data_IF_985626643325
#
_entry.id   IF_985626643325
#
_cell.length_a   1.000
_cell.length_b   1.000
_cell.length_c   1.000
_cell.angle_alpha   90.00
_cell.angle_beta   90.00
_cell.angle_gamma   90.00
#
_symmetry.space_group_name_H-M   'P 1'
#
loop_
_entity.id
_entity.type
_entity.pdbx_description
1 polymer ?
#
# COMPACT_ATOMS: atom_id res chain seq x y z
N UNK A 1 -7.71 10.79 14.36
CA UNK A 1 -6.44 9.71 14.88
C UNK A 1 -6.88 8.48 13.37
N UNK A 2 -5.50 8.22 12.97
CA UNK A 2 -5.19 7.20 11.54
C UNK A 2 -4.59 5.85 12.26
N UNK A 3 -5.40 5.01 11.44
CA UNK A 3 -5.06 3.33 11.90
C UNK A 3 -4.89 2.91 10.89
N UNK A 4 -3.50 2.18 10.70
CA UNK A 4 -3.12 1.46 9.47
C UNK A 4 -3.01 0.18 10.06
N UNK A 5 -3.78 -0.30 8.58
CA UNK A 5 -5.01 -2.10 8.90
C UNK A 5 -3.98 -2.81 7.71
N UNK A 6 -2.91 -2.67 7.37
CA UNK A 6 -1.68 -3.48 6.49
C UNK A 6 -0.38 -2.91 6.91
N UNK A 7 0.37 -3.81 6.47
CA UNK A 7 2.09 -3.01 7.22
C UNK A 7 2.62 -3.74 5.74
N UNK A 8 3.97 -3.12 5.42
CA UNK A 8 4.68 -3.49 4.65
C UNK A 8 5.23 -4.70 4.36
N UNK A 9 5.57 -5.31 3.09
CA UNK A 9 6.59 -6.75 3.55
C UNK A 9 7.26 -6.07 2.42
N UNK A 10 8.95 -5.86 2.91
CA UNK A 10 10.06 -5.55 2.39
C UNK A 10 10.60 -6.27 2.27
N UNK A 11 11.55 -6.93 1.38
CA UNK A 11 12.31 -8.06 1.21
C UNK A 11 13.49 -7.91 2.53
N UNK A 12 13.86 -6.79 2.72
CA UNK A 12 14.90 -6.74 4.14
C UNK A 12 14.02 -7.40 5.49
N UNK A 13 12.93 -7.28 5.46
CA UNK A 13 12.11 -7.33 6.87
C UNK A 13 12.80 -8.54 7.00
N UNK A 14 12.49 -9.00 8.72
CA UNK A 14 13.31 -10.04 9.03
C UNK A 14 12.73 -11.69 8.61
N UNK A 15 11.14 -11.73 8.32
CA UNK A 15 10.56 -12.32 8.44
C UNK A 15 10.58 -12.98 6.96
N UNK A 16 10.12 -11.67 5.64
CA UNK A 16 10.65 -12.19 4.51
C UNK A 16 12.11 -12.29 3.80
N UNK A 17 12.99 -11.91 4.25
CA UNK A 17 14.38 -11.96 4.17
C UNK A 17 14.80 -13.79 4.42
N UNK A 18 14.32 -13.98 5.73
CA UNK A 18 14.56 -15.07 6.42
C UNK A 18 13.96 -16.66 5.09
N UNK A 19 12.49 -15.99 4.69
CA UNK A 19 11.57 -16.83 3.82
C UNK A 19 12.42 -16.68 2.50
N UNK A 20 13.53 -16.36 1.97
CA UNK A 20 14.04 -15.51 0.70
C UNK A 20 14.93 -16.49 0.76
N UNK A 21 16.06 -16.25 1.82
CA UNK A 21 17.22 -17.03 1.95
C UNK A 21 17.42 -18.50 1.81
N UNK A 22 16.31 -18.99 2.97
CA UNK A 22 15.73 -20.71 3.22
C UNK A 22 14.94 -21.43 1.43
N UNK A 23 14.63 -20.16 0.84
CA UNK A 23 14.23 -20.84 -0.67
C UNK A 23 15.64 -20.29 -1.52
N UNK A 24 16.88 -20.53 -1.17
CA UNK A 24 17.64 -20.65 -1.94
C UNK A 24 18.27 -19.34 -2.53
N UNK A 25 17.35 -17.92 -2.09
CA UNK A 25 17.47 -16.43 -3.01
C UNK A 25 18.67 -15.88 -1.68
N UNK A 26 18.65 -14.18 -2.19
CA UNK A 26 19.44 -13.82 -1.56
C UNK A 26 18.49 -12.70 -1.37
N UNK A 27 19.02 -11.50 -0.44
CA UNK A 27 19.03 -9.97 -0.42
C UNK A 27 19.67 -9.06 -0.68
N UNK A 28 19.81 -7.75 -1.51
CA UNK A 28 20.88 -7.00 -1.78
C UNK A 28 19.92 -5.72 -1.92
N UNK A 29 20.16 -4.80 -1.40
CA UNK A 29 19.85 -3.47 -1.61
C UNK A 29 18.10 -3.53 -1.47
N UNK A 30 17.58 -4.26 -0.65
CA UNK A 30 15.96 -4.17 -0.47
C UNK A 30 15.57 -4.98 -1.05
N UNK A 31 16.29 -5.85 -2.56
CA UNK A 31 15.70 -6.50 -3.50
C UNK A 31 16.19 -7.72 -3.43
N UNK A 32 15.31 -8.98 -3.60
CA UNK A 32 15.26 -10.14 -4.26
C UNK A 32 15.63 -10.38 -5.45
N UNK A 33 17.59 -11.19 -4.96
CA UNK A 33 18.31 -11.56 -5.91
C UNK A 33 18.80 -10.42 -6.67
N UNK A 34 18.98 -9.26 -5.81
CA UNK A 34 19.24 -7.73 -6.37
C UNK A 34 18.27 -6.88 -7.43
N UNK A 35 17.12 -7.63 -7.81
CA UNK A 35 16.54 -7.57 -8.80
C UNK A 35 15.25 -6.84 -8.06
N UNK A 36 13.88 -7.93 -7.69
CA UNK A 36 12.52 -7.17 -7.30
C UNK A 36 12.73 -6.79 -6.08
N UNK A 37 11.84 -5.38 -5.84
CA UNK A 37 11.98 -4.74 -4.96
C UNK A 37 10.52 -5.39 -3.32
N UNK A 38 10.03 -6.32 -4.37
CA UNK A 38 8.98 -6.96 -3.61
C UNK A 38 9.03 -8.66 -2.66
N UNK A 39 8.67 -8.62 -1.91
CA UNK A 39 8.76 -9.69 -1.39
C UNK A 39 7.39 -11.00 -1.60
N UNK A 40 6.22 -9.70 -1.63
CA UNK A 40 5.16 -10.37 -1.88
C UNK A 40 4.26 -10.49 -3.00
N UNK A 41 4.05 -11.38 -4.09
CA UNK A 41 3.38 -10.68 -5.42
C UNK A 41 2.13 -11.81 -6.23
N UNK A 42 1.16 -11.39 -6.18
CA UNK A 42 0.79 -12.02 -7.75
C UNK A 42 1.46 -12.31 -8.81
N UNK A 43 1.70 -13.47 -9.30
CA UNK A 43 2.83 -13.36 -10.57
C UNK A 43 4.02 -14.15 -10.51
N UNK A 44 5.24 -13.17 -10.81
CA UNK A 44 6.70 -13.10 -10.76
C UNK A 44 7.22 -14.61 -10.14
N UNK A 45 6.50 -15.76 -11.60
CA UNK A 45 6.91 -17.03 -10.93
C UNK A 45 7.91 -17.55 -11.60
N UNK A 46 9.23 -16.77 -11.54
CA UNK A 46 10.57 -17.02 -11.46
C UNK A 46 11.25 -16.99 -10.30
N UNK A 47 10.74 -16.35 -9.48
CA UNK A 47 10.47 -16.64 -7.62
C UNK A 47 9.95 -17.72 -6.95
N UNK A 48 9.02 -18.29 -8.09
CA UNK A 48 7.82 -18.94 -7.18
C UNK A 48 8.31 -20.83 -8.11
N UNK A 49 9.52 -20.58 -8.49
CA UNK A 49 9.79 -22.36 -9.64
C UNK A 49 10.87 -22.98 -8.51
N UNK A 50 10.60 -22.52 -7.26
CA UNK A 50 11.96 -23.42 -6.06
C UNK A 50 11.02 -24.98 -6.10
N UNK A 51 11.81 -26.25 -6.38
CA UNK A 51 11.23 -27.54 -6.24
C UNK A 51 11.02 -27.68 -4.79
N UNK A 52 9.66 -28.70 -4.64
CA UNK A 52 9.91 -29.33 -3.62
C UNK A 52 9.71 -28.71 -2.03
N UNK A 53 9.36 -27.36 -2.69
CA UNK A 53 8.86 -26.29 -1.37
C UNK A 53 7.25 -25.74 -1.55
N UNK A 54 6.75 -25.64 -0.24
CA UNK A 54 5.02 -25.03 -0.57
C UNK A 54 5.38 -23.77 -1.12
N UNK A 55 3.94 -23.10 -1.63
CA UNK A 55 4.15 -22.02 -2.58
C UNK A 55 4.08 -20.95 -1.23
N UNK A 56 4.33 -20.98 -0.04
CA UNK A 56 4.02 -20.02 1.15
C UNK A 56 5.75 -19.73 1.23
N UNK A 57 6.33 -20.41 0.96
CA UNK A 57 8.13 -21.01 1.38
C UNK A 57 8.73 -20.73 -0.29
N UNK A 58 8.16 -20.17 -0.95
CA UNK A 58 9.17 -19.39 -2.16
C UNK A 58 9.77 -18.16 -1.84
N UNK A 59 10.59 -17.69 -2.85
CA UNK A 59 11.41 -17.11 -2.20
C UNK A 59 10.55 -15.11 -2.55
N UNK A 60 9.72 -15.09 -3.56
CA UNK A 60 8.52 -14.59 -3.32
C UNK A 60 6.88 -15.11 -3.40
N UNK A 61 6.25 -14.89 -2.32
CA UNK A 61 4.70 -15.41 -1.74
C UNK A 61 4.02 -14.64 -2.29
N UNK A 62 1.83 -15.17 -2.47
CA UNK A 62 1.70 -14.38 -2.88
C UNK A 62 0.17 -14.64 -1.74
N UNK A 63 0.74 -15.48 -0.41
CA UNK A 63 0.34 -15.72 0.73
C UNK A 63 0.18 -13.85 1.34
N UNK A 64 -1.35 -13.80 1.69
CA UNK A 64 -1.44 -12.68 2.33
C UNK A 64 -1.44 -12.73 3.58
N UNK A 65 -0.91 -11.39 4.26
CA UNK A 65 -1.47 -11.48 5.64
C UNK A 65 -2.54 -10.75 6.44
N UNK A 66 -3.53 -11.46 7.03
CA UNK A 66 -4.81 -11.05 6.78
C UNK A 66 -5.10 -10.65 8.19
N UNK A 67 -5.67 -9.48 8.53
CA UNK A 67 -5.79 -8.87 9.67
C UNK A 67 -7.31 -8.64 9.95
N UNK A 68 -7.42 -8.45 10.94
CA UNK A 68 -9.14 -8.68 11.51
C UNK A 68 -9.14 -7.08 12.78
N UNK A 69 -10.11 -6.05 12.52
CA UNK A 69 -10.32 -5.40 13.79
C UNK A 69 -11.85 -5.46 14.27
N UNK A 70 -12.50 -5.08 15.20
CA UNK A 70 -13.51 -4.41 15.29
C UNK A 70 -13.57 -3.36 14.80
N UNK A 71 -15.06 -2.88 14.03
CA UNK A 71 -15.08 -1.33 13.66
C UNK A 71 -15.74 -0.49 15.03
N UNK A 72 -15.15 0.16 15.10
CA UNK A 72 -15.25 1.60 15.62
C UNK A 72 -16.94 2.31 15.65
N UNK A 73 -17.78 2.78 16.37
CA UNK A 73 -18.39 4.17 16.08
C UNK A 73 -18.11 5.06 15.88
N UNK A 74 -16.32 5.46 15.71
CA UNK A 74 -15.67 6.52 15.26
C UNK A 74 -15.05 6.51 14.01
N UNK A 75 -15.12 4.92 13.41
CA UNK A 75 -14.74 4.71 12.16
C UNK A 75 -15.13 5.41 10.84
N UNK A 76 -14.82 6.29 10.13
CA UNK A 76 -15.23 7.65 9.78
C UNK A 76 -15.33 6.82 7.91
N UNK A 77 -13.91 6.55 7.48
CA UNK A 77 -13.69 6.08 6.01
C UNK A 77 -12.30 4.87 6.15
N UNK A 78 -12.41 4.24 5.18
CA UNK A 78 -11.06 3.45 4.72
C UNK A 78 -10.64 3.88 3.58
N UNK A 79 -9.16 4.15 3.46
CA UNK A 79 -8.47 4.48 2.09
C UNK A 79 -7.19 2.99 2.07
N UNK A 80 -8.00 2.80 0.49
CA UNK A 80 -6.83 1.61 -0.18
C UNK A 80 -6.05 2.17 -1.04
N UNK A 81 -4.65 2.51 -1.30
CA UNK A 81 -4.27 2.64 -2.04
C UNK A 81 -2.44 1.77 -2.46
N UNK A 82 -2.16 2.32 -4.12
CA UNK A 82 -0.42 1.97 -4.34
C UNK A 82 0.57 2.92 -3.47
N UNK A 83 1.63 2.65 -3.67
CA UNK A 83 2.26 2.94 -3.32
C UNK A 83 3.10 4.55 -3.94
N UNK A 84 2.47 4.82 -5.24
CA UNK A 84 2.39 5.71 -5.63
C UNK A 84 1.28 7.25 -4.62
N UNK A 85 1.11 6.55 -3.65
CA UNK A 85 0.25 7.50 -2.79
C UNK A 85 1.06 7.38 -1.63
N UNK A 86 1.15 6.05 -1.09
CA UNK A 86 1.80 6.47 0.11
C UNK A 86 3.69 6.59 0.18
N UNK A 87 4.04 7.23 -1.52
CA UNK A 87 5.79 7.50 -1.35
C UNK A 87 5.32 8.61 -1.09
N UNK A 88 4.47 9.80 -1.21
CA UNK A 88 4.40 10.92 -1.19
C UNK A 88 3.55 11.62 0.48
N UNK A 89 2.59 10.24 0.66
CA UNK A 89 2.20 10.80 1.83
C UNK A 89 2.12 9.48 3.20
N UNK A 90 2.42 10.24 4.63
CA UNK A 90 2.02 9.15 5.51
C UNK A 90 0.73 9.05 5.41
N UNK A 91 0.45 7.58 6.43
CA UNK A 91 -1.07 7.09 6.48
C UNK A 91 -1.73 8.53 7.57
N UNK A 92 -0.98 9.65 7.80
CA UNK A 92 -1.67 10.18 9.25
C UNK A 92 -2.31 11.50 7.98
N UNK A 93 -1.44 11.84 7.03
CA UNK A 93 -0.97 13.03 6.08
C UNK A 93 -2.63 12.66 5.19
N UNK A 94 -2.21 10.84 4.44
CA UNK A 94 -3.56 10.93 3.80
C UNK A 94 -5.00 11.04 4.77
N UNK A 95 -4.71 10.60 5.92
CA UNK A 95 -6.21 10.29 6.66
C UNK A 95 -6.55 11.76 6.80
N UNK A 96 -6.14 12.92 7.04
CA UNK A 96 -5.91 14.28 7.46
C UNK A 96 -6.93 14.94 6.36
N UNK A 97 -5.97 15.05 4.80
CA UNK A 97 -6.25 15.59 3.84
C UNK A 97 -7.65 15.15 3.47
N UNK A 98 -7.85 13.69 3.49
CA UNK A 98 -9.27 12.99 3.09
C UNK A 98 -10.33 13.33 3.79
N UNK A 99 -9.72 13.50 5.47
CA UNK A 99 -11.19 13.94 6.12
C UNK A 99 -11.38 15.40 5.98
N UNK A 100 -10.27 16.13 5.72
CA UNK A 100 -10.69 17.78 5.10
C UNK A 100 -11.63 17.88 3.74
N UNK A 101 -11.17 17.20 2.75
CA UNK A 101 -11.96 17.10 1.85
C UNK A 101 -13.29 16.47 2.03
N UNK A 102 -13.77 15.77 2.60
CA UNK A 102 -14.76 14.90 2.73
C UNK A 102 -15.85 15.74 3.28
N UNK A 103 -15.15 16.26 4.63
CA UNK A 103 -15.96 17.40 5.64
C UNK A 103 -16.79 18.69 4.69
N UNK A 104 -15.64 19.23 3.57
CA UNK A 104 -16.09 20.33 2.54
C UNK A 104 -16.93 20.01 1.12
N UNK A 105 -17.03 18.64 1.30
CA UNK A 105 -17.46 18.06 -0.11
C UNK A 105 -19.23 18.77 -0.23
N UNK A 106 -19.10 19.27 -1.61
CA UNK A 106 -20.34 19.64 -1.92
C UNK A 106 -21.62 18.14 -2.05
N UNK A 107 -22.36 18.90 -2.02
CA UNK A 107 -23.58 17.77 -2.08
C UNK A 107 -23.95 16.86 -3.35
N UNK A 108 -23.46 17.81 -4.20
CA UNK A 108 -23.35 17.51 -5.83
C UNK A 108 -22.36 17.10 -6.35
N UNK A 109 -21.13 16.68 -5.37
CA UNK A 109 -20.02 16.17 -6.14
C UNK A 109 -19.47 14.83 -5.51
N UNK A 110 -19.10 13.92 -6.52
CA UNK A 110 -18.84 12.39 -5.95
C UNK A 110 -17.96 12.69 -5.06
N UNK A 111 -17.60 11.55 -4.30
CA UNK A 111 -16.47 11.07 -3.71
C UNK A 111 -15.24 10.93 -4.34
N UNK A 112 -14.99 10.35 -5.35
CA UNK A 112 -13.65 10.74 -6.23
C UNK A 112 -13.65 11.57 -6.80
N UNK A 113 -14.31 12.93 -6.58
CA UNK A 113 -13.22 14.10 -6.78
C UNK A 113 -12.68 14.83 -5.70
N UNK A 114 -12.88 14.41 -3.93
CA UNK A 114 -11.82 14.25 -3.37
C UNK A 114 -10.41 13.53 -3.27
N UNK A 115 -10.71 12.48 -4.40
CA UNK A 115 -9.36 11.66 -4.66
C UNK A 115 -8.49 12.52 -5.81
N UNK A 116 -9.48 12.89 -6.23
CA UNK A 116 -8.69 13.71 -7.62
C UNK A 116 -8.11 14.80 -6.92
N UNK A 117 -8.59 15.68 -6.13
CA UNK A 117 -8.05 16.57 -5.70
C UNK A 117 -6.82 16.56 -4.61
N UNK A 118 -7.09 14.91 -4.40
CA UNK A 118 -5.39 14.43 -3.49
C UNK A 118 -4.46 14.39 -4.74
N UNK A 119 -4.85 13.97 -6.00
CA UNK A 119 -4.04 13.60 -6.62
C UNK A 119 -3.30 14.40 -7.46
N UNK A 120 -3.95 16.00 -7.79
CA UNK A 120 -3.67 16.86 -8.33
C UNK A 120 -2.62 17.69 -7.21
N UNK A 121 -3.07 17.57 -6.51
CA UNK A 121 -1.64 18.24 -4.88
C UNK A 121 0.00 17.37 -4.72
N UNK A 122 -0.04 15.87 -4.97
CA UNK A 122 0.85 15.34 -4.77
C UNK A 122 1.89 15.00 -5.85
N UNK A 123 0.82 14.91 -7.11
CA UNK A 123 1.36 14.67 -8.28
C UNK A 123 2.63 15.58 -8.93
N UNK A 124 3.93 15.10 -9.01
CA UNK A 124 5.02 16.02 -9.44
C UNK A 124 4.59 17.25 -10.49
N UNK A 125 4.87 17.95 -10.23
CA UNK A 125 5.13 19.20 -11.04
C UNK A 125 6.15 19.59 -12.54
N UNK A 126 7.12 18.78 -11.82
CA UNK A 126 8.34 18.94 -12.15
C UNK A 126 8.96 17.66 -11.81
N UNK A 127 9.47 16.70 -12.94
CA UNK A 127 9.59 15.42 -12.82
C UNK A 127 11.44 15.30 -12.53
N UNK A 128 11.54 16.39 -13.27
CA UNK A 128 13.53 16.35 -13.00
C UNK A 128 13.81 16.57 -11.33
N UNK A 129 13.28 17.46 -10.90
CA UNK A 129 13.21 18.18 -9.26
C UNK A 129 12.14 17.01 -8.38
N UNK A 130 11.62 16.33 -8.56
CA UNK A 130 11.16 15.38 -7.94
C UNK A 130 11.78 14.72 -6.83
N UNK A 131 12.80 14.16 -7.47
CA UNK A 131 13.68 13.11 -6.75
C UNK A 131 12.77 11.60 -7.18
N UNK A 132 12.20 11.61 -8.11
CA UNK A 132 10.93 10.67 -8.16
C UNK A 132 9.82 10.04 -7.18
N UNK A 133 9.54 11.92 -6.55
CA UNK A 133 8.45 11.69 -5.83
C UNK A 133 7.16 12.26 -6.56
N UNK A 134 6.01 11.82 -6.75
CA UNK A 134 4.93 12.10 -7.22
C UNK A 134 5.03 12.08 -8.36
N UNK A 135 6.14 10.36 -9.23
CA UNK A 135 5.88 10.26 -10.45
C UNK A 135 5.34 8.98 -10.93
N UNK A 136 5.07 8.67 -10.07
CA UNK A 136 4.45 6.96 -9.96
C UNK A 136 3.10 7.39 -10.50
N UNK A 137 2.37 6.47 -10.95
CA UNK A 137 0.84 5.81 -10.80
C UNK A 137 0.40 5.95 -9.99
N UNK A 138 -0.63 6.55 -9.99
CA UNK A 138 -1.43 6.66 -8.32
C UNK A 138 -2.85 5.95 -8.97
N UNK A 139 -3.34 5.18 -7.85
CA UNK A 139 -4.57 4.41 -7.36
C UNK A 139 -4.85 4.72 -6.21
N UNK A 140 -5.88 4.96 -5.72
CA UNK A 140 -7.29 4.96 -4.25
C UNK A 140 -8.30 4.95 -4.28
N UNK A 141 -8.55 3.89 -3.42
CA UNK A 141 -10.20 3.78 -3.14
C UNK A 141 -10.54 4.14 -1.93
N UNK A 142 -11.49 5.16 -1.65
CA UNK A 142 -12.52 5.43 -0.53
C UNK A 142 -13.28 4.62 0.06
N UNK A 143 -13.60 3.93 0.84
CA UNK A 143 -14.88 3.30 1.43
C UNK A 143 -15.26 4.42 2.58
N UNK A 144 -16.69 5.12 2.46
CA UNK A 144 -17.18 5.67 3.44
C UNK A 144 -17.91 4.83 4.09
N UNK A 145 -17.88 4.59 5.50
CA UNK A 145 -18.52 4.08 6.52
C UNK A 145 -19.85 4.59 6.97
N UNK A 146 -21.16 3.74 6.71
CA UNK A 146 -22.18 4.74 7.49
C UNK A 146 -21.92 4.27 8.77
N UNK A 147 -22.89 5.76 9.55
CA UNK A 147 -22.72 5.46 10.65
C UNK A 147 -23.40 4.09 11.61
N UNK A 148 -22.65 3.42 12.62
CA UNK A 148 -23.62 2.12 12.59
C UNK A 148 -24.73 2.83 13.60
N UNK A 149 -25.54 2.30 13.09
CA UNK A 149 -27.07 2.54 14.61
C UNK A 149 -26.96 1.57 15.32
N UNK A 150 -26.44 1.92 16.70
CA UNK A 150 -26.72 0.95 17.78
C UNK A 150 -27.70 0.83 18.25
#
# INVERSE_FOLDING_TARGET
>A
MCFPLSTDHKPDDPIEKARIEAAGGFVEENRVNGSLNLSRSLGDFEYKSVPNIDFTAQMVTCDPEVRSCARQAADQFIILACDGIWDCLTSEEAVLQMRERLNNLEENKPISSCIEEMFDKIIAKDILSSAGVGTDNMTCVIVQLKPRNL
#
